data_IF_616182656520
#
_entry.id   IF_616182656520
#
_cell.length_a   1.000
_cell.length_b   1.000
_cell.length_c   1.000
_cell.angle_alpha   90.00
_cell.angle_beta   90.00
_cell.angle_gamma   90.00
#
_symmetry.space_group_name_H-M   'P 1'
#
loop_
_entity.id
_entity.type
_entity.pdbx_description
1 polymer ?
#
# COMPACT_ATOMS: atom_id res chain seq x y z
N UNK A 1 7.29 17.84 -16.70
CA UNK A 1 7.46 17.78 -14.57
C UNK A 1 6.29 18.04 -14.30
N UNK A 2 5.00 16.54 -14.82
CA UNK A 2 3.40 17.45 -14.29
C UNK A 2 3.04 16.03 -14.39
N UNK A 3 3.42 14.84 -14.56
CA UNK A 3 2.65 13.68 -14.73
C UNK A 3 2.85 12.45 -13.67
N UNK A 4 3.95 12.34 -12.80
CA UNK A 4 4.15 11.73 -11.92
C UNK A 4 3.68 12.16 -10.45
N UNK A 5 2.75 13.37 -10.61
CA UNK A 5 1.64 13.58 -9.31
C UNK A 5 0.68 13.23 -9.64
N UNK A 6 -0.01 13.12 -10.29
CA UNK A 6 -1.19 12.97 -11.17
C UNK A 6 -1.32 11.16 -10.75
N UNK A 7 -0.41 10.14 -10.74
CA UNK A 7 -0.33 8.57 -10.66
C UNK A 7 0.16 8.61 -9.07
N UNK A 8 0.73 9.49 -8.49
CA UNK A 8 0.43 9.14 -6.95
C UNK A 8 -0.75 9.56 -6.51
N UNK A 9 -1.38 10.60 -6.73
CA UNK A 9 -2.62 10.88 -6.45
C UNK A 9 -3.82 10.26 -6.43
N UNK A 10 -3.60 9.54 -7.57
CA UNK A 10 -4.68 8.04 -8.67
C UNK A 10 -4.02 7.55 -6.92
N UNK A 11 -3.36 6.80 -7.06
CA UNK A 11 -2.74 5.30 -5.88
C UNK A 11 -3.05 5.42 -5.03
N UNK A 12 -3.12 6.98 -3.91
CA UNK A 12 -3.37 7.22 -2.83
C UNK A 12 -4.89 6.97 -2.11
N UNK A 13 -5.43 6.75 -3.92
CA UNK A 13 -7.08 6.71 -3.45
C UNK A 13 -7.56 5.25 -3.56
N UNK A 14 -6.66 4.42 -3.98
CA UNK A 14 -6.95 2.81 -4.10
C UNK A 14 -7.41 2.10 -2.92
N UNK A 15 -8.12 1.45 -3.14
CA UNK A 15 -8.46 0.51 -1.09
C UNK A 15 -7.50 -0.44 -1.41
N UNK A 16 -7.57 -1.24 -0.36
CA UNK A 16 -5.97 -2.37 -0.23
C UNK A 16 -6.10 -3.06 -1.35
N UNK A 17 -7.46 -3.84 -1.86
CA UNK A 17 -7.47 -4.60 -2.28
C UNK A 17 -6.86 -4.54 -4.14
N UNK A 18 -7.44 -3.35 -4.76
CA UNK A 18 -7.15 -2.61 -5.96
C UNK A 18 -5.02 -2.10 -5.45
N UNK A 19 -5.09 -1.78 -4.86
CA UNK A 19 -3.21 -1.64 -4.60
C UNK A 19 -2.52 -2.37 -5.12
N UNK A 20 -3.25 -3.47 -4.00
CA UNK A 20 -2.67 -5.53 -4.11
C UNK A 20 -2.57 -5.98 -5.23
N UNK A 21 -3.71 -5.76 -6.28
CA UNK A 21 -3.55 -6.79 -7.74
C UNK A 21 -2.89 -5.97 -8.05
N UNK A 22 -2.83 -4.55 -8.34
CA UNK A 22 -1.77 -4.03 -9.42
C UNK A 22 -0.06 -4.09 -8.84
N UNK A 23 -0.20 -4.20 -7.71
CA UNK A 23 1.09 -4.66 -7.14
C UNK A 23 1.37 -5.61 -8.18
N UNK A 24 0.45 -6.99 -7.65
CA UNK A 24 1.24 -8.01 -8.42
C UNK A 24 1.26 -7.81 -9.94
N UNK A 25 0.30 -7.23 -10.94
CA UNK A 25 0.86 -7.07 -11.94
C UNK A 25 1.68 -6.39 -12.37
N UNK A 26 2.14 -5.16 -11.71
CA UNK A 26 3.32 -4.49 -11.95
C UNK A 26 4.66 -5.56 -11.54
N UNK A 27 4.93 -6.48 -10.34
CA UNK A 27 5.61 -7.06 -10.51
C UNK A 27 6.14 -8.31 -11.77
N UNK A 28 4.55 -8.87 -11.87
CA UNK A 28 4.36 -10.23 -12.93
C UNK A 28 4.79 -9.52 -14.35
N UNK A 29 4.62 -8.24 -14.81
CA UNK A 29 5.49 -7.43 -15.91
C UNK A 29 6.99 -7.22 -15.79
N UNK A 30 7.40 -6.89 -14.43
CA UNK A 30 8.75 -6.80 -13.93
C UNK A 30 9.07 -8.16 -14.50
N UNK A 31 8.60 -9.25 -14.03
CA UNK A 31 9.78 -10.71 -13.87
C UNK A 31 9.15 -11.16 -15.13
N UNK A 32 8.87 -10.38 -16.16
CA UNK A 32 8.93 -11.27 -17.92
C UNK A 32 9.82 -10.63 -18.52
N UNK A 33 10.88 -9.63 -17.76
CA UNK A 33 12.11 -9.39 -18.70
C UNK A 33 11.73 -8.36 -20.21
N UNK A 34 10.60 -8.72 -20.59
CA UNK A 34 10.27 -7.48 -21.85
C UNK A 34 10.53 -6.25 -21.78
N UNK A 35 10.09 -5.37 -20.17
CA UNK A 35 10.12 -3.65 -20.12
C UNK A 35 11.14 -3.23 -21.21
N UNK A 36 11.67 -2.48 -21.69
CA UNK A 36 12.63 -1.26 -21.89
C UNK A 36 13.67 -0.98 -20.42
N UNK A 37 14.51 -0.37 -20.14
CA UNK A 37 14.82 0.38 -19.14
C UNK A 37 14.04 1.24 -18.47
N UNK A 38 13.52 2.30 -19.49
CA UNK A 38 12.65 3.21 -18.90
C UNK A 38 11.35 2.88 -18.46
N UNK A 39 11.08 1.68 -19.48
CA UNK A 39 9.58 1.22 -18.51
C UNK A 39 9.94 0.29 -16.94
N UNK A 40 10.94 -0.20 -17.10
CA UNK A 40 11.27 -0.78 -15.68
C UNK A 40 11.28 -0.02 -14.62
N UNK A 41 11.90 0.69 -15.18
CA UNK A 41 12.19 2.10 -14.12
C UNK A 41 10.85 3.04 -13.50
N UNK A 42 9.80 2.79 -14.61
CA UNK A 42 8.54 3.76 -14.23
C UNK A 42 7.68 2.38 -13.23
N UNK A 43 7.96 1.24 -14.18
CA UNK A 43 7.13 0.02 -13.01
C UNK A 43 7.17 -0.03 -12.05
N UNK A 44 8.80 0.21 -11.30
CA UNK A 44 9.24 0.21 -10.20
C UNK A 44 8.80 1.00 -9.59
N UNK A 45 8.99 2.57 -10.01
CA UNK A 45 8.41 3.57 -9.04
C UNK A 45 6.84 3.26 -8.69
N UNK A 46 6.19 2.85 -9.85
CA UNK A 46 4.50 2.24 -9.48
C UNK A 46 4.34 1.77 -8.19
N UNK A 47 5.23 0.72 -8.20
CA UNK A 47 5.49 -0.81 -7.46
C UNK A 47 6.07 -0.29 -6.15
N UNK A 48 6.66 0.33 -5.85
CA UNK A 48 7.31 1.35 -4.87
C UNK A 48 5.66 2.12 -4.02
N UNK A 49 5.35 2.67 -5.07
CA UNK A 49 4.06 3.46 -4.69
C UNK A 49 3.07 2.45 -4.05
N UNK A 50 2.63 1.80 -4.86
CA UNK A 50 1.68 0.72 -4.18
C UNK A 50 2.24 0.17 -3.37
N UNK A 51 3.21 -0.28 -2.94
CA UNK A 51 3.74 -1.24 -1.92
C UNK A 51 3.65 -0.60 -0.46
N UNK A 52 4.32 1.19 -0.75
CA UNK A 52 3.73 2.07 0.63
C UNK A 52 1.94 2.41 0.85
N UNK A 53 1.33 2.18 -0.29
CA UNK A 53 -0.06 2.29 -0.02
C UNK A 53 -0.45 0.70 0.55
N UNK A 54 -0.25 -0.10 0.14
CA UNK A 54 -0.48 -0.95 0.74
C UNK A 54 -0.20 -1.14 2.47
N UNK A 55 0.88 -0.54 2.93
CA UNK A 55 1.60 -0.89 4.24
C UNK A 55 0.78 0.16 5.09
N UNK A 56 0.21 1.39 4.33
CA UNK A 56 -0.40 2.37 5.00
C UNK A 56 -1.80 1.68 5.32
N UNK A 57 -2.69 0.92 4.67
CA UNK A 57 -3.62 0.40 5.34
C UNK A 57 -3.35 -0.51 6.12
N UNK A 58 -2.44 -1.76 6.26
CA UNK A 58 -2.42 -2.61 7.53
C UNK A 58 -1.97 -2.12 8.70
N UNK A 59 -1.00 -0.88 8.84
CA UNK A 59 -0.56 -0.12 9.26
C UNK A 59 -2.00 0.50 10.22
N UNK A 60 -3.14 1.27 9.50
CA UNK A 60 -4.04 1.33 9.70
C UNK A 60 -5.05 0.53 10.63
N UNK A 61 -5.39 -0.79 10.03
CA UNK A 61 -6.17 -1.56 10.00
C UNK A 61 -5.37 -2.02 11.81
N UNK A 62 -4.47 -2.21 11.89
CA UNK A 62 -3.36 -3.01 12.95
C UNK A 62 -3.72 -1.40 14.30
N UNK A 63 -3.56 -0.48 14.33
CA UNK A 63 -3.71 0.42 15.05
C UNK A 63 -5.25 0.36 15.52
N UNK A 64 -6.18 0.10 14.80
CA UNK A 64 -7.78 -0.15 14.59
C UNK A 64 -7.84 -1.03 16.01
N UNK A 65 -6.85 -2.30 15.27
CA UNK A 65 -6.94 -3.65 16.42
C UNK A 65 -6.59 -3.31 17.84
N UNK A 66 -5.52 -2.89 17.91
CA UNK A 66 -4.63 -2.45 19.20
C UNK A 66 -5.70 -1.49 19.72
N UNK A 67 -6.31 -0.52 19.60
CA UNK A 67 -7.01 0.55 20.11
C UNK A 67 -8.50 0.11 20.78
N UNK A 68 -8.77 -1.25 19.72
CA UNK A 68 -9.94 -2.37 20.36
C UNK A 68 -9.46 -3.11 21.56
N UNK A 69 -7.75 -3.66 21.82
CA UNK A 69 -7.71 -4.52 22.44
C UNK A 69 -7.70 -3.59 23.90
N UNK A 70 -7.03 -2.64 23.84
CA UNK A 70 -6.42 -1.40 24.69
C UNK A 70 -8.78 -1.19 25.58
N UNK A 71 -9.24 -0.84 25.07
CA UNK A 71 -10.71 -0.49 25.50
C UNK A 71 -11.46 -1.83 26.20
N UNK A 72 -10.66 -3.38 25.46
CA UNK A 72 -11.77 -4.32 26.17
C UNK A 72 -10.91 -4.85 27.54
N UNK A 73 -9.73 -4.50 27.96
CA UNK A 73 -9.00 -4.84 28.90
C UNK A 73 -10.05 -4.25 30.07
N UNK A 74 -10.41 -5.24 30.82
CA UNK A 74 -11.05 -5.26 32.42
C UNK A 74 -10.41 -3.86 33.09
N UNK A 75 -10.99 -2.93 33.16
CA UNK A 75 -10.57 -2.02 34.22
C UNK A 75 -10.58 -2.91 35.61
N UNK A 76 -9.61 -3.02 35.94
CA UNK A 76 -9.29 -3.76 37.44
C UNK A 76 -9.99 -2.41 38.41
N UNK A 77 -11.13 -2.59 38.61
CA UNK A 77 -11.86 -1.94 39.56
C UNK A 77 -11.26 -2.61 41.14
N UNK A 78 -10.36 -2.33 41.39
CA UNK A 78 -9.56 -2.68 42.75
C UNK A 78 -9.70 -1.80 43.53
N UNK A 79 -10.09 -1.14 44.41
CA UNK A 79 -10.82 -1.30 46.00
C UNK A 79 -10.02 -1.13 46.58
#
# INVERSE_FOLDING_TARGET
MTDSSAGAADIASLSFEEARDELVRVVAELEQGAPTLEQSLALWERGEALAARCEEWLLGAKRRLDAAREKSAPQDVGA
#
